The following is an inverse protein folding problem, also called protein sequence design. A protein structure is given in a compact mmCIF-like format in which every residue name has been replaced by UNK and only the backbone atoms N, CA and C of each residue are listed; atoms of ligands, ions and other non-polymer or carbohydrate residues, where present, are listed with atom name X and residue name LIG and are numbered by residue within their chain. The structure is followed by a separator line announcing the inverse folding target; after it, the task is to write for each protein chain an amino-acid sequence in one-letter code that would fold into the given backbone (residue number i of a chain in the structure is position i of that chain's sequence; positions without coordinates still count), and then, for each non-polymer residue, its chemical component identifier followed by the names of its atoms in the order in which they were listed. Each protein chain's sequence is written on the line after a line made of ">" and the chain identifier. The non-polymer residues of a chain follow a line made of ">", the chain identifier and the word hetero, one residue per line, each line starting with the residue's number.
data_IF_982848969310
#
_entry.id   IF_982848969310
#
_cell.length_a   1.000
_cell.length_b   1.000
_cell.length_c   1.000
_cell.angle_alpha   90.00
_cell.angle_beta   90.00
_cell.angle_gamma   90.00
#
_symmetry.space_group_name_H-M   'P 1'
#
loop_
_entity.id
_entity.type
_entity.pdbx_description
1 polymer ?
#
# COMPACT_ATOMS: atom_id res chain seq x y z
N UNK A 1 -51.19 12.93 11.70
CA UNK A 1 -50.50 12.13 11.61
C UNK A 1 -51.41 11.13 10.44
N UNK A 2 -52.39 11.56 9.79
CA UNK A 2 -52.87 10.73 9.07
C UNK A 2 -52.42 11.00 7.45
N UNK A 3 -51.64 11.67 6.86
CA UNK A 3 -51.47 11.68 5.54
C UNK A 3 -49.74 10.80 5.32
N UNK A 4 -49.33 10.60 6.16
CA UNK A 4 -47.98 9.35 6.19
C UNK A 4 -48.76 8.08 6.04
N UNK A 5 -49.76 7.86 6.23
CA UNK A 5 -50.05 6.28 6.29
C UNK A 5 -50.88 5.74 4.72
N UNK A 6 -51.36 7.42 3.92
CA UNK A 6 -52.52 6.75 2.31
C UNK A 6 -50.91 6.56 1.56
N UNK A 7 -49.60 7.27 1.88
CA UNK A 7 -48.82 6.54 1.09
C UNK A 7 -47.85 5.15 0.74
N UNK A 8 -48.44 4.77 2.02
CA UNK A 8 -47.73 3.35 3.19
C UNK A 8 -48.60 2.28 1.93
N UNK A 9 -49.98 2.18 2.10
CA UNK A 9 -50.87 1.53 1.44
C UNK A 9 -50.91 1.42 -0.01
N UNK A 10 -50.42 2.42 -0.60
CA UNK A 10 -50.11 2.59 -2.26
C UNK A 10 -48.90 1.55 -2.52
N UNK A 11 -47.58 1.96 -1.66
CA UNK A 11 -46.71 1.74 -2.37
C UNK A 11 -46.32 -0.16 -1.66
N UNK A 12 -47.10 -0.79 -0.87
CA UNK A 12 -47.52 -1.88 -0.43
C UNK A 12 -47.55 -2.82 -1.45
N UNK A 13 -48.74 -2.39 -1.92
CA UNK A 13 -49.82 -2.96 -3.07
C UNK A 13 -48.76 -3.05 -4.45
N UNK A 14 -48.18 -2.13 -4.75
CA UNK A 14 -47.19 -2.24 -5.80
C UNK A 14 -46.36 -2.74 -5.49
N UNK A 15 -45.69 -2.91 -4.56
CA UNK A 15 -44.74 -4.22 -4.39
C UNK A 15 -45.20 -5.65 -4.33
N UNK A 16 -46.15 -5.57 -3.94
CA UNK A 16 -46.72 -7.08 -3.76
C UNK A 16 -47.35 -7.55 -5.37
N UNK A 17 -47.77 -6.68 -6.28
CA UNK A 17 -48.44 -6.87 -7.44
C UNK A 17 -46.56 -7.67 -8.26
N UNK A 18 -45.96 -6.52 -7.85
CA UNK A 18 -44.09 -6.60 -8.92
C UNK A 18 -43.67 -8.13 -8.29
N UNK A 19 -43.68 -8.67 -6.65
CA UNK A 19 -43.16 -9.53 -6.53
C UNK A 19 -44.45 -10.87 -7.28
N UNK A 20 -45.37 -10.70 -7.04
CA UNK A 20 -45.89 -11.79 -7.87
C UNK A 20 -46.36 -12.02 -9.51
N UNK A 21 -46.48 -10.96 -10.29
CA UNK A 21 -45.28 -11.30 -11.49
C UNK A 21 -44.29 -11.61 -11.41
N UNK A 22 -43.25 -11.12 -11.01
CA UNK A 22 -42.44 -11.82 -10.81
C UNK A 22 -41.94 -13.49 -10.26
N UNK A 23 -43.07 -13.86 -9.95
CA UNK A 23 -43.45 -15.17 -8.89
C UNK A 23 -43.01 -15.10 -8.02
N UNK A 24 -42.22 -14.49 -7.18
CA UNK A 24 -41.68 -14.01 -5.88
C UNK A 24 -42.54 -14.18 -4.72
N UNK A 25 -42.19 -15.18 -3.63
CA UNK A 25 -43.68 -15.34 -2.46
C UNK A 25 -42.89 -14.16 -1.70
N UNK A 26 -43.48 -13.66 -0.83
CA UNK A 26 -43.10 -12.52 -0.02
C UNK A 26 -43.47 -12.48 1.18
N UNK A 27 -41.86 -12.52 1.35
CA UNK A 27 -41.55 -12.99 2.88
C UNK A 27 -41.38 -11.45 4.13
N UNK A 28 -41.98 -11.58 4.94
CA UNK A 28 -41.91 -10.69 5.77
C UNK A 28 -40.86 -9.44 5.96
N UNK A 29 -39.59 -9.71 5.73
CA UNK A 29 -38.07 -9.59 5.89
C UNK A 29 -37.78 -8.89 4.45
N UNK A 30 -38.25 -9.63 3.77
CA UNK A 30 -38.62 -8.93 2.02
C UNK A 30 -39.53 -7.84 2.44
N UNK A 31 -40.45 -7.94 2.40
CA UNK A 31 -41.52 -6.98 2.82
C UNK A 31 -40.92 -5.84 3.04
N UNK A 32 -40.18 -6.22 4.64
CA UNK A 32 -39.40 -4.93 5.37
C UNK A 32 -38.59 -4.13 4.63
N UNK A 33 -37.98 -5.11 3.63
CA UNK A 33 -36.40 -4.35 2.99
C UNK A 33 -37.30 -3.43 1.82
N UNK A 34 -38.24 -3.85 1.14
CA UNK A 34 -38.78 -3.24 0.11
C UNK A 34 -39.23 -2.11 1.09
N UNK A 35 -40.17 -1.87 1.77
CA UNK A 35 -41.06 -0.86 2.54
C UNK A 35 -40.22 0.11 2.71
N UNK A 36 -38.96 0.00 3.81
CA UNK A 36 -38.15 0.93 3.91
C UNK A 36 -36.95 1.62 2.73
N UNK A 37 -36.77 0.66 1.58
CA UNK A 37 -35.84 1.30 0.98
C UNK A 37 -36.89 1.57 -0.95
N UNK A 38 -38.04 2.52 -0.90
CA UNK A 38 -38.29 2.19 -1.49
C UNK A 38 -37.51 2.87 -2.99
N UNK A 39 -36.64 3.88 -3.29
CA UNK A 39 -35.76 4.13 -4.11
C UNK A 39 -35.08 2.97 -4.62
N UNK A 40 -34.96 1.53 -3.91
CA UNK A 40 -34.06 0.66 -4.39
C UNK A 40 -34.98 -0.43 -4.96
N UNK A 41 -36.31 -0.27 -4.95
CA UNK A 41 -37.29 -1.22 -5.19
C UNK A 41 -37.04 -2.59 -6.43
N UNK A 42 -37.10 -1.68 -7.54
CA UNK A 42 -37.10 -2.10 -8.83
C UNK A 42 -35.57 -3.39 -8.76
N UNK A 43 -34.41 -2.41 -8.22
CA UNK A 43 -33.10 -3.48 -8.09
C UNK A 43 -32.92 -4.33 -7.08
N UNK A 44 -33.77 -4.39 -5.85
CA UNK A 44 -34.02 -5.54 -5.10
C UNK A 44 -35.27 -7.05 -5.64
N UNK A 45 -36.21 -6.31 -5.90
CA UNK A 45 -37.10 -7.09 -7.00
C UNK A 45 -36.31 -8.04 -7.94
N UNK A 46 -35.35 -7.20 -8.80
CA UNK A 46 -34.49 -7.94 -9.29
C UNK A 46 -33.62 -8.99 -9.17
N UNK A 47 -32.54 -8.11 -7.98
CA UNK A 47 -31.58 -9.30 -6.75
C UNK A 47 -32.81 -10.47 -6.32
N UNK A 48 -33.86 -10.40 -5.79
CA UNK A 48 -34.93 -11.67 -5.27
C UNK A 48 -34.66 -12.46 -6.25
N UNK A 49 -35.45 -12.06 -7.66
CA UNK A 49 -35.87 -12.73 -8.86
C UNK A 49 -34.53 -13.50 -9.17
N UNK A 50 -33.07 -13.16 -9.48
CA UNK A 50 -31.79 -13.92 -9.24
C UNK A 50 -31.23 -14.90 -8.38
N UNK A 51 -31.74 -14.77 -7.50
CA UNK A 51 -31.33 -15.39 -6.07
C UNK A 51 -32.66 -16.91 -6.41
N UNK A 52 -33.76 -16.32 -6.89
CA UNK A 52 -34.57 -17.43 -6.74
C UNK A 52 -33.66 -18.03 -8.19
N UNK A 53 -33.99 -17.59 -9.42
CA UNK A 53 -33.42 -18.09 -10.70
C UNK A 53 -32.14 -19.37 -10.20
N UNK A 54 -31.14 -18.60 -9.16
CA UNK A 54 -29.63 -19.54 -9.17
C UNK A 54 -29.99 -20.76 -7.74
N UNK A 55 -31.27 -20.67 -7.34
CA UNK A 55 -32.02 -21.54 -6.24
C UNK A 55 -30.77 -21.44 -5.30
N UNK A 56 -30.58 -20.09 -4.65
CA UNK A 56 -30.40 -18.90 -3.32
C UNK A 56 -31.41 -19.72 -2.36
N UNK A 57 -31.67 -19.68 -1.30
CA UNK A 57 -32.03 -20.32 -0.17
C UNK A 57 -32.30 -18.81 0.69
N UNK A 58 -33.04 -17.82 0.56
CA UNK A 58 -33.12 -17.09 1.65
C UNK A 58 -33.40 -17.20 2.82
N UNK A 59 -32.29 -17.10 3.84
CA UNK A 59 -32.19 -16.84 5.07
C UNK A 59 -31.99 -15.59 5.68
N UNK A 60 -32.32 -16.05 7.19
CA UNK A 60 -32.23 -14.78 8.01
C UNK A 60 -30.33 -14.10 8.25
N UNK A 61 -29.88 -14.41 7.68
CA UNK A 61 -28.73 -14.06 7.61
C UNK A 61 -28.67 -12.87 6.41
N UNK A 62 -29.14 -13.56 5.25
CA UNK A 62 -29.35 -12.91 3.83
C UNK A 62 -29.85 -11.65 3.70
N UNK A 63 -31.19 -12.07 4.46
CA UNK A 63 -32.12 -10.93 4.40
C UNK A 63 -31.63 -9.66 5.19
N UNK A 64 -30.64 -9.66 6.14
CA UNK A 64 -29.78 -9.05 7.16
C UNK A 64 -28.60 -8.40 5.45
N UNK A 65 -27.82 -9.42 5.74
CA UNK A 65 -26.65 -8.62 4.76
C UNK A 65 -26.99 -7.93 3.46
N UNK A 66 -28.10 -8.26 2.59
CA UNK A 66 -29.57 -7.67 1.50
C UNK A 66 -29.81 -6.28 2.01
N UNK A 67 -30.35 -6.22 3.49
CA UNK A 67 -30.60 -4.96 4.14
C UNK A 67 -29.78 -4.18 4.47
N UNK A 68 -28.53 -4.60 4.80
CA UNK A 68 -27.26 -3.58 5.39
C UNK A 68 -26.87 -3.03 3.47
N UNK A 69 -27.07 -3.83 2.34
CA UNK A 69 -26.14 -3.26 1.84
C UNK A 69 -27.14 -3.13 0.06
N UNK A 70 -28.02 -2.22 0.35
CA UNK A 70 -29.23 -1.93 -0.90
C UNK A 70 -29.12 -1.28 -1.60
N UNK A 71 -28.10 -0.52 -1.72
CA UNK A 71 -27.52 0.37 -2.88
C UNK A 71 -26.82 -0.64 -3.83
N UNK A 72 -26.15 -1.90 -3.48
CA UNK A 72 -25.55 -2.52 -3.91
C UNK A 72 -26.69 -4.03 -4.74
N UNK A 73 -27.48 -3.64 -4.70
CA UNK A 73 -28.24 -5.29 -5.31
C UNK A 73 -28.22 -5.03 -6.86
N UNK A 74 -28.13 -4.01 -7.39
CA UNK A 74 -27.76 -3.72 -8.57
C UNK A 74 -26.46 -4.70 -9.20
N UNK A 75 -25.62 -4.51 -8.75
CA UNK A 75 -23.98 -4.80 -9.05
C UNK A 75 -24.20 -6.20 -8.87
N UNK A 76 -25.11 -6.54 -7.55
CA UNK A 76 -25.26 -7.90 -7.22
C UNK A 76 -25.98 -9.05 -8.64
N UNK A 77 -26.63 -8.34 -8.96
CA UNK A 77 -27.22 -9.19 -10.07
C UNK A 77 -26.26 -9.14 -11.04
N UNK A 78 -26.15 -8.17 -11.67
CA UNK A 78 -24.79 -7.87 -12.79
C UNK A 78 -23.55 -8.80 -12.36
N UNK A 79 -22.67 -8.60 -11.47
CA UNK A 79 -22.42 -10.26 -11.13
C UNK A 79 -22.42 -11.35 -11.41
N UNK A 80 -23.80 -11.54 -10.66
CA UNK A 80 -24.34 -13.21 -10.56
C UNK A 80 -24.85 -13.45 -12.25
N UNK A 81 -25.42 -12.69 -13.12
CA UNK A 81 -25.69 -13.04 -14.23
C UNK A 81 -23.99 -13.04 -15.41
N UNK A 82 -23.05 -12.14 -14.86
CA UNK A 82 -22.25 -12.75 -15.49
C UNK A 82 -21.11 -13.79 -14.89
N UNK A 83 -21.19 -14.39 -13.95
CA UNK A 83 -20.53 -15.62 -13.48
C UNK A 83 -21.43 -16.74 -13.89
N UNK A 84 -22.91 -16.35 -14.30
CA UNK A 84 -23.43 -17.29 -14.77
C UNK A 84 -23.11 -17.79 -16.40
N UNK A 85 -23.09 -16.70 -17.05
CA UNK A 85 -22.44 -16.59 -18.88
C UNK A 85 -21.09 -16.93 -19.05
N UNK A 86 -20.47 -16.70 -17.55
CA UNK A 86 -18.64 -17.64 -17.63
C UNK A 86 -19.06 -18.62 -17.71
N UNK A 87 -19.59 -19.08 -16.76
CA UNK A 87 -19.40 -20.90 -16.49
C UNK A 87 -19.35 -20.46 -15.02
N UNK A 88 -19.33 -19.45 -14.17
CA UNK A 88 -18.93 -20.33 -12.41
C UNK A 88 -19.68 -20.11 -12.07
N UNK A 89 -19.77 -21.26 -11.11
CA UNK A 89 -20.81 -21.62 -10.12
C UNK A 89 -20.66 -20.87 -8.94
N UNK A 90 -21.96 -20.01 -8.79
CA UNK A 90 -21.99 -18.81 -7.93
C UNK A 90 -22.13 -19.14 -6.19
N UNK A 91 -22.35 -20.76 -6.07
CA UNK A 91 -22.16 -21.76 -4.47
C UNK A 91 -20.49 -21.20 -4.60
N UNK A 92 -19.61 -21.25 -5.35
CA UNK A 92 -18.48 -20.67 -4.86
C UNK A 92 -18.15 -19.85 -3.79
N UNK A 93 -18.48 -18.83 -4.01
CA UNK A 93 -18.61 -17.64 -2.73
C UNK A 93 -19.97 -17.71 -1.92
N UNK A 94 -20.02 -17.44 -0.99
CA UNK A 94 -20.83 -16.95 0.16
C UNK A 94 -21.34 -15.52 -0.70
N UNK A 95 -22.61 -15.52 -0.70
CA UNK A 95 -23.52 -14.59 -0.99
C UNK A 95 -23.16 -13.15 -0.33
N UNK A 96 -23.11 -13.38 1.47
CA UNK A 96 -22.73 -12.10 1.91
C UNK A 96 -21.12 -11.90 1.24
N UNK A 97 -20.13 -12.17 1.39
CA UNK A 97 -18.95 -11.73 0.50
C UNK A 97 -19.24 -11.37 -0.73
N UNK A 98 -20.13 -11.85 -1.41
CA UNK A 98 -20.30 -11.30 -2.92
C UNK A 98 -21.46 -10.06 -2.75
N UNK A 99 -22.03 -9.78 -1.84
CA UNK A 99 -22.53 -8.67 -1.13
C UNK A 99 -21.94 -7.25 -1.24
N UNK A 100 -20.65 -7.75 -0.32
CA UNK A 100 -19.36 -6.75 0.43
C UNK A 100 -18.87 -6.31 -0.82
N UNK A 101 -18.81 -7.37 -1.53
CA UNK A 101 -17.54 -7.32 -2.92
C UNK A 101 -18.22 -6.38 -4.03
N UNK A 102 -19.35 -6.70 -4.49
CA UNK A 102 -20.24 -6.13 -5.26
C UNK A 102 -19.91 -4.38 -5.52
N UNK A 103 -20.18 -3.51 -4.38
CA UNK A 103 -19.36 -2.37 -4.73
C UNK A 103 -18.29 -2.23 -5.56
N UNK A 104 -17.51 -2.77 -6.09
CA UNK A 104 -16.25 -3.19 -6.57
C UNK A 104 -16.45 -4.06 -8.14
N UNK A 105 -17.91 -4.06 -8.55
CA UNK A 105 -18.12 -4.71 -9.72
C UNK A 105 -18.00 -4.44 -10.63
N UNK A 106 -17.30 -3.76 -11.28
CA UNK A 106 -16.99 -3.24 -12.36
C UNK A 106 -15.28 -3.92 -12.37
N UNK A 107 -14.45 -3.63 -11.39
CA UNK A 107 -13.24 -3.89 -11.36
C UNK A 107 -12.85 -5.59 -10.99
N UNK A 108 -13.78 -5.99 -10.31
CA UNK A 108 -13.94 -7.81 -10.47
C UNK A 108 -14.05 -8.54 -11.91
N UNK A 109 -15.33 -7.98 -12.62
CA UNK A 109 -15.60 -8.49 -14.02
C UNK A 109 -14.36 -7.90 -14.96
N UNK A 110 -14.02 -6.73 -14.78
CA UNK A 110 -12.36 -6.86 -15.87
C UNK A 110 -11.43 -7.56 -15.76
N UNK A 111 -10.81 -7.84 -13.82
CA UNK A 111 -10.16 -8.79 -13.69
C UNK A 111 -10.32 -9.93 -13.83
N UNK A 112 -11.17 -10.46 -13.60
CA UNK A 112 -12.35 -12.08 -14.12
C UNK A 112 -11.75 -12.06 -15.76
N UNK A 113 -12.07 -11.46 -16.46
CA UNK A 113 -12.12 -11.20 -17.94
C UNK A 113 -10.58 -11.58 -18.40
N UNK A 114 -9.75 -10.87 -17.85
CA UNK A 114 -8.31 -10.91 -17.79
C UNK A 114 -7.50 -12.09 -17.57
N UNK A 115 -7.84 -12.79 -16.65
CA UNK A 115 -7.47 -14.17 -16.26
C UNK A 115 -7.92 -15.23 -16.64
N UNK A 116 -9.59 -14.83 -17.08
CA UNK A 116 -9.81 -15.99 -18.16
C UNK A 116 -9.34 -15.80 -19.43
N UNK A 117 -8.77 -14.46 -19.89
CA UNK A 117 -8.59 -14.78 -21.49
C UNK A 117 -6.97 -15.04 -21.28
N UNK A 118 -6.09 -15.52 -20.09
CA UNK A 118 -4.73 -15.63 -20.25
C UNK A 118 -4.66 -17.22 -19.53
N UNK A 119 -6.15 -17.98 -19.54
CA UNK A 119 -6.27 -19.25 -18.86
C UNK A 119 -5.70 -19.02 -17.62
N UNK A 120 -5.89 -18.21 -16.61
CA UNK A 120 -5.94 -18.33 -15.14
C UNK A 120 -6.57 -17.67 -14.28
N UNK A 121 -7.75 -17.88 -14.82
CA UNK A 121 -8.91 -18.32 -13.80
C UNK A 121 -9.43 -19.34 -13.33
N UNK A 122 -8.99 -19.47 -12.35
CA UNK A 122 -9.25 -20.58 -11.16
C UNK A 122 -9.53 -20.42 -10.00
N UNK A 123 -10.36 -21.11 -8.87
CA UNK A 123 -10.98 -20.86 -7.63
C UNK A 123 -10.13 -20.02 -6.80
N UNK A 124 -8.10 -19.88 -7.04
CA UNK A 124 -7.88 -19.23 -5.50
C UNK A 124 -8.00 -18.40 -6.17
N UNK A 125 -6.92 -17.96 -7.28
CA UNK A 125 -7.95 -16.71 -8.23
C UNK A 125 -8.49 -15.61 -8.67
N UNK A 126 -9.98 -16.59 -8.54
CA UNK A 126 -11.40 -15.54 -7.71
C UNK A 126 -10.79 -15.28 -6.27
N UNK A 127 -11.08 -16.56 -5.60
CA UNK A 127 -11.06 -16.27 -3.88
C UNK A 127 -9.97 -14.78 -3.78
N UNK A 128 -9.10 -14.67 -4.32
CA UNK A 128 -8.25 -13.61 -3.92
C UNK A 128 -8.90 -12.32 -4.63
N UNK A 129 -9.46 -11.88 -5.50
CA UNK A 129 -10.36 -11.27 -6.28
C UNK A 129 -11.55 -10.89 -5.58
N UNK A 130 -11.93 -11.41 -4.73
CA UNK A 130 -13.26 -11.55 -3.87
C UNK A 130 -12.68 -10.87 -2.29
N UNK A 131 -11.37 -11.05 -2.05
CA UNK A 131 -11.28 -10.92 -0.54
C UNK A 131 -10.68 -9.78 -0.99
N UNK A 132 -9.81 -8.66 -1.86
CA UNK A 132 -9.38 -7.61 -2.05
C UNK A 132 -10.00 -7.31 -3.56
N UNK A 133 -11.66 -6.83 -3.83
CA UNK A 133 -12.47 -6.72 -4.65
C UNK A 133 -11.97 -4.88 -5.72
N UNK A 134 -11.53 -4.20 -4.55
CA UNK A 134 -11.05 -3.09 -5.20
C UNK A 134 -9.52 -3.25 -5.98
N UNK A 135 -8.60 -4.25 -5.75
CA UNK A 135 -7.27 -4.44 -6.03
C UNK A 135 -7.61 -5.65 -7.36
N UNK A 136 -8.83 -6.01 -7.62
CA UNK A 136 -8.95 -7.30 -8.54
C UNK A 136 -8.50 -6.72 -9.83
N UNK A 137 -8.53 -5.79 -10.72
CA UNK A 137 -7.55 -5.17 -11.42
C UNK A 137 -5.74 -5.55 -11.57
N UNK A 138 -5.61 -5.13 -10.40
CA UNK A 138 -3.84 -4.68 -9.98
C UNK A 138 -3.68 -6.39 -9.93
N UNK A 139 -4.09 -7.64 -9.49
CA UNK A 139 -4.26 -8.79 -8.75
C UNK A 139 -3.92 -9.56 -10.55
N UNK A 140 -5.17 -9.27 -11.16
CA UNK A 140 -4.95 -10.54 -12.42
C UNK A 140 -4.04 -9.25 -13.04
N UNK A 141 -3.21 -8.53 -13.37
CA UNK A 141 -2.37 -7.80 -13.88
C UNK A 141 -1.11 -8.63 -13.23
N UNK A 142 -0.71 -8.74 -11.96
CA UNK A 142 0.06 -9.24 -11.41
C UNK A 142 0.22 -10.71 -11.68
N UNK A 143 -0.60 -11.35 -11.56
CA UNK A 143 -0.84 -12.91 -11.85
C UNK A 143 -0.35 -13.17 -13.24
N UNK A 144 -0.94 -12.49 -14.07
CA UNK A 144 -0.64 -12.55 -15.94
C UNK A 144 1.16 -12.60 -15.80
N UNK A 145 1.28 -11.37 -15.67
CA UNK A 145 2.92 -10.52 -15.58
C UNK A 145 3.72 -12.21 -14.74
N UNK A 146 3.41 -12.59 -13.27
CA UNK A 146 4.05 -13.76 -13.09
C UNK A 146 4.20 -14.65 -14.12
N UNK A 147 2.52 -15.12 -14.20
CA UNK A 147 2.39 -16.11 -15.09
C UNK A 147 3.68 -16.51 -16.34
N UNK A 148 4.03 -15.06 -17.00
CA UNK A 148 4.50 -14.34 -18.73
C UNK A 148 6.50 -15.14 -18.14
N UNK A 149 6.50 -14.76 -16.90
CA UNK A 149 7.73 -15.06 -16.76
C UNK A 149 8.80 -16.11 -16.04
N UNK A 150 7.08 -17.26 -16.06
CA UNK A 150 7.50 -18.76 -15.77
C UNK A 150 7.10 -18.93 -14.39
N UNK A 151 6.55 -17.91 -13.32
CA UNK A 151 6.29 -18.24 -11.71
C UNK A 151 5.32 -19.13 -11.47
N UNK A 152 5.09 -19.50 -10.49
CA UNK A 152 4.20 -20.52 -9.93
C UNK A 152 3.13 -19.85 -9.66
N UNK A 153 2.29 -19.40 -9.87
CA UNK A 153 0.83 -18.77 -9.89
C UNK A 153 0.23 -19.08 -7.80
N UNK A 154 0.32 -20.09 -7.99
CA UNK A 154 -1.03 -20.86 -6.95
C UNK A 154 0.29 -20.23 -5.71
N UNK A 155 1.55 -20.26 -5.45
CA UNK A 155 2.35 -20.37 -4.30
C UNK A 155 2.21 -18.14 -3.99
N UNK A 156 2.10 -17.50 -5.32
CA UNK A 156 1.92 -16.36 -5.26
C UNK A 156 0.77 -15.71 -4.70
N UNK A 157 -0.63 -16.37 -5.05
CA UNK A 157 -1.71 -16.26 -4.22
C UNK A 157 -2.06 -16.65 -3.21
N UNK A 158 -1.53 -17.96 -2.38
CA UNK A 158 -1.19 -17.98 -1.17
C UNK A 158 -0.26 -17.26 -0.22
N UNK A 159 0.23 -16.11 -0.93
CA UNK A 159 1.20 -15.61 -0.13
C UNK A 159 0.50 -14.30 -0.15
N UNK A 160 -0.51 -13.79 -1.44
CA UNK A 160 -1.37 -12.47 -1.22
C UNK A 160 -1.95 -12.67 -0.14
N UNK A 161 -3.12 -13.74 0.19
CA UNK A 161 -3.87 -13.63 0.94
C UNK A 161 -3.73 -13.44 2.16
N UNK A 162 -1.88 -13.27 2.75
CA UNK A 162 -1.90 -13.49 3.76
C UNK A 162 -1.19 -11.50 4.13
N UNK A 163 -1.58 -10.82 3.33
CA UNK A 163 -1.12 -9.35 3.00
C UNK A 163 -2.58 -8.44 3.49
N UNK A 164 -2.60 -7.72 4.76
CA UNK A 164 -3.91 -7.29 5.08
C UNK A 164 -4.74 -6.19 3.72
N UNK A 165 -5.80 -6.12 4.43
CA UNK A 165 -6.39 -5.21 2.64
C UNK A 165 -6.18 -3.98 2.26
N UNK A 166 -5.03 -2.89 3.62
CA UNK A 166 -4.85 -1.55 3.62
C UNK A 166 -3.55 -1.80 2.75
N UNK A 167 -2.77 -3.14 2.55
CA UNK A 167 -1.57 -3.10 2.14
C UNK A 167 -1.34 -3.28 0.57
N UNK A 168 -2.71 -4.01 0.42
CA UNK A 168 -2.26 -4.91 -0.63
C UNK A 168 -1.98 -3.91 -2.00
N UNK A 169 -2.62 -2.88 -1.96
CA UNK A 169 -2.66 -2.36 -3.77
C UNK A 169 -0.68 -1.94 -3.50
N UNK A 170 -0.18 -1.64 -1.94
CA UNK A 170 0.95 -1.12 -2.33
C UNK A 170 2.33 -2.09 -2.63
N UNK A 171 1.86 -3.56 -2.11
CA UNK A 171 2.52 -4.66 -1.96
C UNK A 171 2.14 -4.69 -3.67
N UNK A 172 0.91 -5.60 -4.14
CA UNK A 172 1.58 -5.31 -5.92
C UNK A 172 2.18 -4.72 -6.59
N UNK A 173 2.09 -3.43 -6.19
CA UNK A 173 2.84 -2.24 -6.66
C UNK A 173 4.12 -2.15 -7.04
N UNK A 174 4.74 -2.65 -5.52
CA UNK A 174 6.13 -3.21 -5.25
C UNK A 174 6.44 -4.32 -5.79
N UNK A 175 5.88 -5.42 -6.05
CA UNK A 175 5.97 -7.06 -7.05
C UNK A 175 5.85 -6.43 -8.44
N UNK A 176 5.63 -5.85 -8.44
CA UNK A 176 5.22 -5.38 -10.44
C UNK A 176 6.48 -4.54 -10.58
N UNK A 177 7.11 -4.11 -9.60
CA UNK A 177 8.24 -2.96 -9.78
C UNK A 177 9.17 -3.86 -10.28
N UNK A 178 9.15 -5.17 -9.05
CA UNK A 178 10.49 -6.20 -9.01
C UNK A 178 10.38 -6.72 -10.25
N UNK A 179 9.42 -7.10 -10.77
CA UNK A 179 9.28 -7.83 -11.75
C UNK A 179 9.83 -7.20 -13.29
N UNK A 180 8.97 -6.02 -13.43
CA UNK A 180 9.35 -5.17 -14.32
C UNK A 180 11.21 -4.72 -14.60
N UNK A 181 11.76 -4.58 -13.34
CA UNK A 181 13.31 -4.83 -13.55
C UNK A 181 14.09 -6.18 -13.20
N UNK A 182 13.12 -6.73 -13.51
CA UNK A 182 13.86 -8.44 -12.96
C UNK A 182 14.90 -8.69 -11.73
N UNK A 183 14.14 -8.12 -10.44
CA UNK A 183 15.29 -8.08 -9.49
C UNK A 183 13.87 -8.79 -8.54
N UNK A 184 12.70 -9.48 -9.28
CA UNK A 184 12.05 -10.35 -8.18
C UNK A 184 12.72 -11.89 -7.75
N UNK A 185 12.57 -12.07 -6.95
CA UNK A 185 12.18 -13.24 -6.01
C UNK A 185 11.91 -13.59 -5.19
N UNK A 186 11.69 -14.90 -4.96
CA UNK A 186 10.49 -15.76 -4.07
C UNK A 186 10.41 -15.23 -2.73
N UNK A 187 11.64 -14.90 -2.06
CA UNK A 187 11.64 -14.66 -0.69
C UNK A 187 11.60 -13.29 -0.47
N UNK A 188 11.02 -12.02 -1.76
CA UNK A 188 10.94 -11.05 -1.02
C UNK A 188 9.27 -10.96 -0.74
N UNK A 189 8.78 -11.95 -0.95
CA UNK A 189 7.36 -11.75 -0.39
C UNK A 189 7.20 -11.69 1.56
N UNK A 190 8.25 -12.52 1.84
CA UNK A 190 8.46 -13.25 3.41
C UNK A 190 8.94 -11.98 3.71
N UNK A 191 10.02 -10.99 3.48
CA UNK A 191 10.28 -9.68 3.76
C UNK A 191 8.94 -8.90 3.57
N UNK A 192 7.93 -8.68 2.58
CA UNK A 192 7.27 -7.67 2.68
C UNK A 192 5.87 -8.27 3.84
N UNK A 193 6.17 -9.51 3.70
CA UNK A 193 4.52 -9.99 5.09
C UNK A 193 5.41 -9.72 6.46
N UNK A 194 6.44 -9.82 7.11
CA UNK A 194 7.50 -9.47 8.37
C UNK A 194 6.94 -7.81 8.33
N UNK A 195 7.10 -7.34 7.10
CA UNK A 195 7.65 -5.67 6.93
C UNK A 195 6.22 -4.74 6.79
N UNK A 196 5.04 -5.39 6.68
CA UNK A 196 3.85 -4.95 6.21
C UNK A 196 3.40 -3.71 6.69
N UNK A 197 3.82 -3.26 8.33
CA UNK A 197 3.70 -2.34 9.03
C UNK A 197 4.21 -1.15 7.90
N UNK A 198 5.32 -1.03 7.64
CA UNK A 198 5.99 -0.31 7.31
C UNK A 198 6.11 -0.59 5.22
N UNK A 199 5.36 -1.31 4.62
CA UNK A 199 5.69 -1.24 3.13
C UNK A 199 5.84 -0.34 2.11
N UNK A 200 5.01 0.70 3.45
CA UNK A 200 4.89 1.81 2.43
C UNK A 200 5.73 2.58 2.17
N UNK A 201 6.91 2.51 3.42
CA UNK A 201 8.19 2.98 3.28
C UNK A 201 8.72 2.29 2.67
N UNK A 202 9.03 1.24 2.37
CA UNK A 202 9.95 0.82 1.64
C UNK A 202 10.01 0.66 -0.02
N UNK A 203 8.48 1.23 -0.02
CA UNK A 203 7.72 1.38 -1.42
C UNK A 203 8.20 2.44 -2.28
N UNK A 204 8.37 3.52 -1.03
CA UNK A 204 8.67 5.12 -1.75
C UNK A 204 10.06 4.96 -2.20
N UNK A 205 11.00 4.35 -1.26
CA UNK A 205 12.21 4.39 -1.01
C UNK A 205 12.82 3.18 -2.57
N UNK A 206 11.79 2.24 -2.23
CA UNK A 206 12.36 1.47 -3.75
C UNK A 206 11.76 2.50 -5.06
N UNK A 207 11.02 3.39 -5.35
CA UNK A 207 10.34 4.25 -6.30
C UNK A 207 11.70 5.23 -6.30
N UNK A 208 12.39 5.54 -5.32
CA UNK A 208 13.34 6.70 -5.63
C UNK A 208 14.50 6.07 -6.17
N UNK A 209 14.95 4.90 -5.97
CA UNK A 209 15.97 4.07 -6.31
C UNK A 209 15.86 3.60 -7.62
N UNK A 210 14.50 3.23 -7.97
CA UNK A 210 13.79 3.12 -9.40
C UNK A 210 14.18 4.42 -10.39
N UNK A 211 13.74 5.13 -9.95
CA UNK A 211 13.55 6.65 -10.53
C UNK A 211 15.28 6.66 -11.21
N UNK A 212 16.41 6.39 -10.27
CA UNK A 212 17.43 6.52 -10.97
C UNK A 212 18.31 5.36 -11.13
N UNK A 213 17.70 3.80 -11.69
CA UNK A 213 18.29 2.75 -11.81
C UNK A 213 19.38 2.44 -10.58
N UNK A 214 18.98 2.53 -9.93
CA UNK A 214 19.90 1.99 -8.71
C UNK A 214 19.10 0.94 -7.91
N UNK A 215 17.90 0.42 -8.08
CA UNK A 215 17.23 -0.24 -7.44
C UNK A 215 17.85 -2.06 -7.39
N UNK A 216 17.98 -2.70 -6.12
CA UNK A 216 19.31 -3.88 -5.99
C UNK A 216 18.61 -4.24 -4.82
N UNK A 217 18.76 -6.01 -4.64
CA UNK A 217 18.12 -6.76 -3.76
C UNK A 217 18.71 -6.27 -2.79
N UNK A 218 19.85 -5.85 -2.38
CA UNK A 218 20.33 -6.04 -1.45
C UNK A 218 19.84 -4.64 -0.44
N UNK A 219 19.22 -3.67 -1.99
CA UNK A 219 18.09 -2.75 -0.17
C UNK A 219 16.82 -3.53 0.01
N UNK A 220 16.68 -4.83 -0.12
CA UNK A 220 15.52 -5.23 0.62
C UNK A 220 15.91 -6.01 1.81
N UNK A 221 16.54 -6.53 1.49
CA UNK A 221 17.69 -7.92 2.90
C UNK A 221 18.03 -7.51 3.83
N UNK A 222 18.52 -5.39 3.40
CA UNK A 222 18.99 -4.61 4.92
C UNK A 222 17.34 -4.18 5.23
N UNK A 223 16.64 -3.68 4.65
CA UNK A 223 15.38 -3.69 5.04
C UNK A 223 14.56 -4.52 6.14
N UNK A 224 14.87 -5.78 6.01
CA UNK A 224 13.96 -7.05 6.83
C UNK A 224 14.73 -6.58 8.37
N UNK A 225 15.93 -5.82 8.40
CA UNK A 225 16.67 -5.52 9.93
C UNK A 225 15.65 -4.53 10.53
N UNK A 226 15.57 -3.31 9.21
CA UNK A 226 15.49 -2.14 9.63
C UNK A 226 14.59 -1.63 8.33
N UNK A 227 13.25 -1.51 8.80
CA UNK A 227 12.32 -1.19 7.50
C UNK A 227 11.87 -0.20 7.58
N UNK A 228 12.08 1.04 8.96
CA UNK A 228 11.87 2.45 9.48
C UNK A 228 12.35 3.37 8.68
N UNK A 229 13.64 2.76 8.00
CA UNK A 229 14.70 3.87 7.73
C UNK A 229 14.74 3.79 6.07
N UNK A 230 13.74 3.14 5.38
CA UNK A 230 13.66 2.79 3.82
C UNK A 230 13.78 3.95 3.24
N UNK A 231 13.20 5.00 3.58
CA UNK A 231 13.29 6.26 2.30
C UNK A 231 15.04 6.79 2.66
N UNK A 232 14.69 7.05 3.95
CA UNK A 232 16.05 7.49 4.08
C UNK A 232 17.66 6.69 3.32
N UNK A 233 17.31 5.21 3.86
CA UNK A 233 18.10 4.63 3.40
C UNK A 233 18.57 4.57 1.46
N UNK A 234 17.26 4.43 1.16
CA UNK A 234 17.23 5.02 -0.33
C UNK A 234 18.22 6.43 -1.08
N UNK A 235 17.87 7.90 -0.31
CA UNK A 235 18.92 8.47 -0.12
C UNK A 235 19.61 8.53 -0.43
N UNK A 236 20.50 7.99 1.04
CA UNK A 236 21.85 7.51 1.35
C UNK A 236 22.76 6.44 0.42
N UNK A 237 21.98 5.68 -0.62
CA UNK A 237 22.19 4.99 -1.37
C UNK A 237 22.43 5.49 -2.83
N UNK A 238 21.50 6.70 -2.95
CA UNK A 238 21.74 7.72 -3.60
C UNK A 238 23.01 8.56 -3.76
N UNK A 239 23.09 8.99 -2.69
CA UNK A 239 24.25 9.84 -2.04
C UNK A 239 25.56 9.34 -2.41
N UNK A 240 26.12 8.22 -1.80
CA UNK A 240 26.84 7.67 -1.63
C UNK A 240 27.10 6.50 -2.72
N UNK A 241 26.60 6.36 -3.58
CA UNK A 241 26.78 5.51 -4.62
C UNK A 241 27.43 7.40 -5.88
N UNK A 242 26.67 8.32 -5.89
CA UNK A 242 26.89 9.21 -6.77
C UNK A 242 28.72 9.53 -6.40
N UNK A 243 29.15 9.41 -4.94
CA UNK A 243 30.01 10.03 -4.32
C UNK A 243 31.48 8.98 -4.51
N UNK A 244 30.50 7.87 -5.30
CA UNK A 244 31.43 6.33 -5.71
C UNK A 244 31.76 5.70 -3.65
N UNK A 245 31.78 6.01 -2.83
CA UNK A 245 31.93 5.30 -1.46
C UNK A 245 31.53 4.14 -1.49
N UNK A 246 30.01 3.72 -2.10
CA UNK A 246 29.56 2.35 -1.96
C UNK A 246 29.46 2.18 -3.21
N UNK A 247 29.35 0.30 -3.64
CA UNK A 247 28.42 -0.47 -4.47
C UNK A 247 27.30 -0.74 -3.83
N UNK A 248 26.56 -0.32 -4.00
CA UNK A 248 24.61 -0.35 -3.90
C UNK A 248 23.93 -1.55 -3.95
N UNK A 249 25.02 -3.17 -4.48
CA UNK A 249 24.68 -4.34 -4.88
C UNK A 249 25.06 -4.92 -4.53
N UNK A 250 26.44 -4.33 -3.19
CA UNK A 250 27.05 -5.42 -2.09
C UNK A 250 26.12 -4.95 -1.13
N UNK A 251 25.72 -6.09 -0.90
CA UNK A 251 24.91 -6.06 1.12
C UNK A 251 25.57 -5.65 1.95
N UNK A 252 26.78 -5.98 1.82
CA UNK A 252 27.73 -5.36 2.94
C UNK A 252 27.65 -4.19 2.81
N UNK A 253 27.51 -2.96 1.81
CA UNK A 253 28.12 -1.79 2.02
C UNK A 253 26.67 -1.20 1.97
N UNK A 254 25.33 -1.38 1.76
CA UNK A 254 24.27 -0.86 2.01
C UNK A 254 23.64 -1.27 3.77
N UNK A 255 24.44 -2.51 3.99
CA UNK A 255 24.40 -3.05 5.50
C UNK A 255 24.75 -1.42 6.57
N UNK A 256 26.33 -0.81 6.13
CA UNK A 256 27.12 -0.21 6.61
C UNK A 256 25.97 1.02 6.10
N UNK A 257 25.56 1.93 5.07
CA UNK A 257 25.02 2.32 5.08
C UNK A 257 23.28 2.29 5.44
N UNK A 258 23.01 1.56 6.10
CA UNK A 258 21.41 1.89 6.77
C UNK A 258 21.61 1.73 8.32
N UNK A 259 22.71 1.95 8.90
CA UNK A 259 23.07 2.33 10.17
C UNK A 259 23.11 3.46 9.93
N UNK A 260 22.86 4.44 9.07
CA UNK A 260 22.81 5.98 9.12
C UNK A 260 22.00 6.41 9.62
N UNK A 261 21.49 7.05 10.21
CA UNK A 261 19.72 7.85 10.46
C UNK A 261 20.04 9.28 9.51
N UNK A 262 18.79 9.85 9.83
CA UNK A 262 18.40 11.32 9.14
C UNK A 262 19.37 12.54 9.26
N UNK A 263 19.90 12.63 10.44
CA UNK A 263 20.81 13.31 10.71
C UNK A 263 22.18 13.10 9.75
N UNK A 264 22.57 12.00 10.10
CA UNK A 264 23.88 11.46 9.65
C UNK A 264 23.61 11.57 7.94
N UNK A 265 22.66 11.16 7.40
CA UNK A 265 22.40 11.56 5.87
C UNK A 265 22.22 13.22 5.68
N UNK A 266 22.12 13.73 6.50
CA UNK A 266 21.71 14.70 5.90
C UNK A 266 23.12 15.72 6.13
N UNK A 267 24.18 15.68 7.41
CA UNK A 267 25.48 15.28 7.23
C UNK A 267 26.32 15.68 6.20
N UNK A 268 26.26 13.87 5.17
CA UNK A 268 26.90 13.92 4.69
C UNK A 268 26.57 14.20 3.35
N UNK A 269 25.15 15.03 3.15
CA UNK A 269 24.76 16.15 1.93
C UNK A 269 25.93 17.24 1.80
N UNK A 270 25.62 17.96 3.14
CA UNK A 270 26.58 18.85 3.20
C UNK A 270 27.91 18.54 3.39
N UNK A 271 28.79 17.34 3.15
CA UNK A 271 29.94 16.96 2.91
C UNK A 271 30.24 17.06 1.93
N UNK A 272 28.93 16.48 1.01
CA UNK A 272 28.98 16.49 -0.35
C UNK A 272 29.07 17.93 -1.20
N UNK A 273 28.17 18.96 -1.05
CA UNK A 273 28.01 20.20 -1.19
C UNK A 273 29.36 21.09 -0.77
N UNK A 274 30.02 20.47 0.16
CA UNK A 274 31.70 21.54 0.27
C UNK A 274 32.40 20.93 -0.53
N UNK A 275 32.59 19.85 -1.15
CA UNK A 275 33.63 18.99 -2.01
C UNK A 275 34.40 18.07 -1.19
N UNK A 276 33.70 17.80 0.38
CA UNK A 276 34.70 16.86 1.58
C UNK A 276 33.78 15.35 2.10
N UNK A 277 32.86 15.23 0.73
CA UNK A 277 32.49 13.35 1.07
C UNK A 277 33.11 12.64 0.39
N UNK A 278 34.88 12.35 1.11
CA UNK A 278 35.41 11.17 0.64
C UNK A 278 35.25 10.43 1.68
N UNK A 279 36.05 8.96 1.46
CA UNK A 279 36.08 7.50 2.02
C UNK A 279 36.36 7.58 3.51
N UNK A 280 37.39 8.92 3.43
CA UNK A 280 37.98 9.12 4.97
C UNK A 280 37.05 9.39 5.87
N UNK A 281 35.98 10.38 5.39
CA UNK A 281 35.08 11.34 5.81
C UNK A 281 33.79 10.55 5.94
N UNK A 282 33.20 9.70 5.14
CA UNK A 282 32.64 8.94 5.24
C UNK A 282 32.60 7.44 6.18
N UNK A 283 34.29 7.36 6.70
CA UNK A 283 34.12 6.06 7.28
C UNK A 283 34.21 6.69 8.83
N UNK A 284 34.67 7.78 8.67
CA UNK A 284 34.84 8.87 9.87
C UNK A 284 32.68 8.58 10.69
N UNK A 285 32.34 8.98 9.79
CA UNK A 285 30.91 9.43 10.03
C UNK A 285 29.92 7.53 10.53
N UNK A 286 30.53 6.45 9.37
CA UNK A 286 30.33 5.38 9.76
C UNK A 286 30.85 4.90 11.06
N UNK A 287 31.57 5.51 11.30
CA UNK A 287 32.27 4.37 12.66
C UNK A 287 32.26 4.93 13.69
N UNK A 288 31.50 6.22 13.82
CA UNK A 288 31.15 7.00 14.86
C UNK A 288 29.68 7.03 14.78
N UNK A 289 29.07 7.38 13.68
CA UNK A 289 27.54 7.43 13.75
C UNK A 289 26.90 7.82 14.67
N UNK A 290 27.27 8.85 15.39
CA UNK A 290 26.95 9.31 16.61
C UNK A 290 25.97 9.29 17.40
N UNK A 291 25.73 9.43 18.49
CA UNK A 291 24.11 9.52 19.33
C UNK A 291 24.00 11.22 18.66
N UNK A 292 25.15 12.46 18.64
CA UNK A 292 25.45 13.22 17.74
C UNK A 292 24.26 13.59 16.91
N UNK A 293 24.90 12.68 15.80
CA UNK A 293 24.09 13.01 14.52
C UNK A 293 22.93 12.53 14.67
N UNK A 294 22.21 11.57 14.83
CA UNK A 294 20.94 10.83 15.22
C UNK A 294 20.10 11.69 16.28
N UNK A 295 20.62 12.65 17.16
CA UNK A 295 20.05 12.99 18.31
C UNK A 295 18.80 13.95 17.63
N UNK A 296 17.83 14.24 18.48
CA UNK A 296 16.40 14.82 18.13
C UNK A 296 16.24 16.29 17.47
N UNK A 297 17.21 17.18 18.04
CA UNK A 297 17.65 18.57 18.41
C UNK A 297 18.17 18.58 17.24
N UNK A 298 19.17 17.80 16.69
CA UNK A 298 20.35 17.86 15.64
C UNK A 298 19.40 17.75 14.30
N UNK A 299 18.39 16.28 14.48
CA UNK A 299 17.68 16.25 13.44
C UNK A 299 16.62 17.21 12.91
N UNK A 300 16.13 18.03 14.06
CA UNK A 300 14.90 19.26 13.92
C UNK A 300 15.58 20.16 12.86
N UNK A 301 17.36 20.46 13.78
CA UNK A 301 17.67 21.92 13.34
C UNK A 301 18.30 21.37 11.43
N UNK A 302 18.83 20.54 11.30
CA UNK A 302 19.22 19.95 9.88
C UNK A 302 17.92 20.26 9.18
N UNK A 303 16.64 19.74 9.22
CA UNK A 303 15.37 19.59 8.56
C UNK A 303 15.16 21.17 8.36
N UNK A 304 15.36 22.13 9.55
CA UNK A 304 15.08 23.94 9.39
C UNK A 304 15.85 24.63 8.52
N UNK A 305 17.25 23.85 8.12
CA UNK A 305 18.02 24.73 6.95
C UNK A 305 17.00 25.47 6.25
N UNK A 306 17.46 26.83 5.63
CA UNK A 306 16.83 27.13 4.26
C UNK A 306 17.46 26.64 3.48
N UNK A 307 16.97 26.14 1.87
CA UNK A 307 17.20 25.22 1.32
C UNK A 307 18.26 25.45 0.01
N UNK A 308 19.47 26.34 0.79
CA UNK A 308 20.36 26.97 -0.41
C UNK A 308 21.07 27.02 1.05
N UNK A 309 21.21 26.75 2.52
CA UNK A 309 21.99 27.39 2.93
C UNK A 309 23.22 26.33 3.48
N UNK A 310 24.37 26.60 2.91
CA UNK A 310 25.72 25.42 2.95
C UNK A 310 26.93 26.20 4.40
N UNK A 311 27.30 24.88 4.62
CA UNK A 311 28.06 25.02 5.79
C UNK A 311 29.65 25.22 5.36
N UNK A 312 29.98 26.29 5.76
CA UNK A 312 31.86 26.23 5.26
C UNK A 312 32.59 24.89 5.30
N UNK A 313 33.80 25.18 4.85
CA UNK A 313 35.08 24.26 4.98
C UNK A 313 35.53 23.67 6.44
N UNK A 314 35.71 25.36 7.14
CA UNK A 314 35.95 25.01 8.48
C UNK A 314 35.05 24.88 9.58
N UNK A 315 33.56 25.06 9.24
CA UNK A 315 32.44 24.45 10.11
C UNK A 315 32.26 23.05 10.38
N UNK A 316 32.54 22.34 8.61
CA UNK A 316 32.25 20.97 8.65
C UNK A 316 33.45 20.01 8.87
N UNK A 317 34.58 20.53 9.23
CA UNK A 317 36.25 20.08 9.28
C UNK A 317 35.46 20.24 11.28
N UNK A 318 34.72 20.95 11.90
CA UNK A 318 34.60 21.41 13.05
C UNK A 318 34.26 19.93 13.49
N UNK A 319 32.54 20.33 12.93
CA UNK A 319 31.81 18.83 12.79
C UNK A 319 32.26 17.82 13.01
N UNK A 320 32.77 17.76 11.95
CA UNK A 320 33.76 16.04 11.89
C UNK A 320 34.58 15.77 13.17
N UNK A 321 35.45 16.49 13.93
CA UNK A 321 35.95 16.34 15.21
C UNK A 321 35.25 16.40 16.39
N UNK A 322 33.79 17.01 16.38
CA UNK A 322 33.25 17.35 17.47
C UNK A 322 32.49 15.38 17.55
N UNK A 323 31.75 15.06 16.38
CA UNK A 323 31.53 13.28 16.05
C UNK A 323 32.35 12.26 16.51
N UNK A 324 33.61 12.82 16.11
CA UNK A 324 34.74 12.13 16.81
C UNK A 324 35.48 11.73 17.93
N UNK A 325 35.21 13.00 18.74
CA UNK A 325 35.81 12.96 19.71
C UNK A 325 35.34 12.26 20.99
N UNK A 326 35.55 11.63 22.32
CA UNK A 326 35.64 10.71 22.96
C UNK A 326 35.50 11.28 24.21
N UNK A 327 35.21 12.98 24.34
CA UNK A 327 34.52 13.70 25.80
C UNK A 327 33.21 13.67 25.64
N UNK A 328 32.72 14.26 26.59
CA UNK A 328 31.38 13.86 27.62
C UNK A 328 30.42 14.63 26.26
N UNK A 329 29.81 13.74 25.78
CA UNK A 329 28.96 13.74 24.73
C UNK A 329 27.88 14.76 24.54
N UNK A 330 27.62 15.77 25.98
CA UNK A 330 26.65 16.93 25.85
C UNK A 330 27.38 18.02 25.58
N UNK A 331 28.46 18.31 25.95
CA UNK A 331 29.30 19.66 25.29
C UNK A 331 29.34 19.58 23.78
N UNK A 332 30.00 17.93 22.94
CA UNK A 332 30.01 17.95 21.82
C UNK A 332 28.93 18.60 20.93
N UNK A 333 27.81 17.95 21.71
CA UNK A 333 26.43 18.23 21.30
C UNK A 333 25.93 19.61 20.95
N UNK A 334 26.31 20.26 22.39
CA UNK A 334 25.96 22.04 22.50
C UNK A 334 27.04 22.38 20.97
N UNK A 335 28.43 22.68 21.43
CA UNK A 335 28.88 23.14 20.06
C UNK A 335 28.08 22.53 19.00
N UNK A 336 27.91 21.51 18.93
CA UNK A 336 27.53 21.07 16.94
C UNK A 336 26.45 21.75 16.63
N UNK A 337 25.43 22.11 17.92
CA UNK A 337 24.22 22.38 17.86
C UNK A 337 24.38 23.56 17.66
N UNK A 338 25.64 24.51 17.63
CA UNK A 338 25.44 25.93 18.37
C UNK A 338 26.22 26.59 16.33
N UNK A 339 26.92 25.19 15.65
CA UNK A 339 27.33 25.71 14.59
C UNK A 339 25.97 25.16 13.53
N UNK A 340 25.10 24.92 14.03
CA UNK A 340 23.64 24.58 12.86
C UNK A 340 22.96 25.68 12.99
N UNK A 341 22.77 26.42 14.49
CA UNK A 341 21.99 27.20 14.59
C UNK A 341 22.65 28.90 14.14
N UNK A 342 23.72 28.98 14.03
CA UNK A 342 24.70 30.09 12.84
C UNK A 342 23.73 30.59 11.97
N UNK A 343 23.38 29.39 11.08
CA UNK A 343 22.62 29.64 9.63
C UNK A 343 20.88 29.45 9.85
N UNK A 344 20.75 28.97 11.25
CA UNK A 344 18.64 29.49 11.20
C UNK A 344 18.36 30.83 11.09
N UNK A 345 18.75 31.79 11.09
CA UNK A 345 18.61 33.09 11.29
C UNK A 345 19.34 34.19 10.57
N UNK A 346 20.02 34.29 9.69
CA UNK A 346 20.26 35.27 9.07
C UNK A 346 19.19 36.42 8.48
N UNK A 347 18.02 36.22 9.00
CA UNK A 347 16.64 37.02 8.62
C UNK A 347 16.22 38.08 9.73
N UNK A 348 16.78 38.52 10.72
CA UNK A 348 17.27 39.51 11.52
C UNK A 348 18.55 40.61 10.75
N UNK A 349 18.40 40.81 9.92
CA UNK A 349 18.70 42.14 9.65
C UNK A 349 18.50 42.41 8.18
N UNK A 350 17.37 43.40 8.03
CA UNK A 350 16.82 44.83 7.24
C UNK A 350 16.36 45.19 8.11
N UNK A 351 17.46 46.84 8.42
CA UNK A 351 17.16 47.86 8.83
C UNK A 351 15.78 48.71 7.93
#
# INVERSE_FOLDING_TARGET
>A
MAYLKFNQSGIKNKINSRLLNLGLEPDERMMQTLEENPQYINRLTSLFSVLKKYNFVLNDLLHKAIASNVAQAGAVVDLLEFMHEEGIDPAFISLERLLMSAKSETTLKQGMQILKTNNSLDSASMNLMFAYPEESLLIADLIVNFQKHAYSTEKIIDKLHQFSVEKMSTVIELLTMLLSKNLYYYECFDIFLRQQKDIDKIYEGAKKLVAKDKLAPSYFDVLEKDPTNANILANTILLLNHAALIDYRKTEDVLIASKLGVGAFHFLTHLQHADMLDAENYKMVCRYNSPILNHPEVIKLFNSLPLFEEFDREELEKMLSLITKETSEDACLDEFIEVIEKHQFSSKQHP
#
